data_IF_922915186875
#
_entry.id   IF_922915186875
#
_cell.length_a   1.000
_cell.length_b   1.000
_cell.length_c   1.000
_cell.angle_alpha   90.00
_cell.angle_beta   90.00
_cell.angle_gamma   90.00
#
_symmetry.space_group_name_H-M   'P 1'
#
loop_
_entity.id
_entity.type
_entity.pdbx_description
1 polymer ?
#
# COMPACT_ATOMS: atom_id res chain seq x y z
N UNK A 1 44.64 37.53 26.89
CA UNK A 1 44.35 35.80 26.95
C UNK A 1 42.71 35.32 27.75
N UNK A 2 41.87 35.40 26.25
CA UNK A 2 40.87 35.17 26.82
C UNK A 2 40.37 33.69 27.48
N UNK A 3 39.60 33.31 27.88
CA UNK A 3 39.32 32.00 28.31
C UNK A 3 38.56 31.56 27.40
N UNK A 4 38.63 30.16 27.04
CA UNK A 4 37.77 29.66 26.21
C UNK A 4 36.37 29.47 26.71
N UNK A 5 35.53 29.55 26.00
CA UNK A 5 33.63 29.57 26.33
C UNK A 5 33.43 28.75 26.05
N UNK A 6 33.71 27.43 26.90
CA UNK A 6 32.55 26.51 27.60
C UNK A 6 30.93 26.24 27.78
N UNK A 7 30.43 25.49 26.93
CA UNK A 7 28.88 26.04 26.85
C UNK A 7 28.64 25.21 28.50
N UNK A 8 27.86 25.76 29.14
CA UNK A 8 27.12 24.82 30.09
C UNK A 8 26.38 23.22 29.85
N UNK A 9 26.95 22.13 30.35
CA UNK A 9 26.45 20.86 29.76
C UNK A 9 25.01 20.45 29.71
N UNK A 10 24.10 21.81 30.81
CA UNK A 10 22.74 21.35 31.15
C UNK A 10 22.34 21.88 30.41
N UNK A 11 22.52 23.07 29.34
CA UNK A 11 22.25 23.50 28.16
C UNK A 11 22.41 23.13 27.64
N UNK A 12 23.25 22.44 26.93
CA UNK A 12 23.57 21.50 25.77
C UNK A 12 22.77 20.24 25.33
N UNK A 13 22.20 19.77 26.71
CA UNK A 13 21.11 19.10 26.91
C UNK A 13 19.67 19.15 26.67
N UNK A 14 19.47 20.13 27.25
CA UNK A 14 18.07 20.83 27.11
C UNK A 14 17.79 21.16 25.23
N UNK A 15 18.82 21.98 24.99
CA UNK A 15 18.82 21.71 23.19
C UNK A 15 18.91 20.81 22.34
N UNK A 16 19.53 19.90 23.04
CA UNK A 16 19.15 18.05 22.62
C UNK A 16 18.11 17.68 22.51
N UNK A 17 17.25 17.60 23.61
CA UNK A 17 16.26 17.36 23.42
C UNK A 17 15.05 18.11 22.94
N UNK A 18 15.13 19.58 23.01
CA UNK A 18 13.70 20.09 22.45
C UNK A 18 14.22 19.86 20.92
N UNK A 19 15.43 19.49 20.29
CA UNK A 19 15.35 19.10 18.73
C UNK A 19 14.99 17.75 18.30
N UNK A 20 14.93 17.01 19.47
CA UNK A 20 14.73 15.44 18.89
C UNK A 20 12.94 15.21 19.26
N UNK A 21 12.29 16.31 19.83
CA UNK A 21 11.25 16.98 20.03
C UNK A 21 10.33 17.10 18.63
N UNK A 22 11.06 18.28 18.08
CA UNK A 22 11.00 18.80 16.73
C UNK A 22 11.18 17.68 15.69
N UNK A 23 12.19 17.18 15.88
CA UNK A 23 11.94 15.61 14.80
C UNK A 23 11.59 14.94 14.73
N UNK A 24 10.68 14.33 16.26
CA UNK A 24 10.09 13.39 15.96
C UNK A 24 8.30 13.90 15.68
N UNK A 25 8.34 15.46 15.77
CA UNK A 25 7.50 15.95 15.07
C UNK A 25 7.72 15.49 13.36
N UNK A 26 8.66 16.26 12.72
CA UNK A 26 8.66 16.05 11.36
C UNK A 26 8.92 14.54 10.77
N UNK A 27 9.01 13.25 12.04
CA UNK A 27 8.79 12.19 11.68
C UNK A 27 7.63 12.00 11.51
N UNK A 28 6.15 12.32 12.05
CA UNK A 28 5.24 11.71 11.57
C UNK A 28 4.64 12.78 10.76
N UNK A 29 5.19 13.67 10.39
CA UNK A 29 4.64 14.26 8.50
C UNK A 29 5.68 13.50 7.41
N UNK A 30 6.63 12.58 7.81
CA UNK A 30 7.50 11.97 7.17
C UNK A 30 6.47 10.62 6.64
N UNK A 31 6.24 10.23 8.02
CA UNK A 31 4.89 8.78 7.73
C UNK A 31 3.71 9.37 7.34
N UNK A 32 2.73 10.87 7.07
CA UNK A 32 1.90 10.78 6.05
C UNK A 32 2.67 10.79 4.79
N UNK A 33 3.42 11.72 4.50
CA UNK A 33 3.88 11.23 3.04
C UNK A 33 4.22 9.71 2.82
N UNK A 34 4.23 8.50 3.53
CA UNK A 34 4.70 7.20 3.29
C UNK A 34 3.29 6.86 3.15
N UNK A 35 2.02 7.15 4.09
CA UNK A 35 1.03 6.63 3.73
C UNK A 35 0.08 7.07 2.60
N UNK A 36 0.17 8.49 2.28
CA UNK A 36 0.29 8.76 0.49
C UNK A 36 1.08 8.26 -0.48
N UNK A 37 1.74 7.36 -0.15
CA UNK A 37 2.96 6.83 -1.55
C UNK A 37 4.10 7.72 -1.91
N UNK A 38 4.24 8.95 -1.05
CA UNK A 38 5.37 9.60 -1.40
C UNK A 38 6.86 9.36 -0.83
N UNK A 39 7.95 9.91 -1.17
CA UNK A 39 8.75 9.67 -0.30
C UNK A 39 8.89 10.39 1.11
N UNK A 40 9.12 9.31 1.96
CA UNK A 40 8.79 9.66 3.28
C UNK A 40 9.77 10.67 3.85
N UNK A 41 9.60 12.34 3.66
CA UNK A 41 10.15 13.96 4.17
C UNK A 41 9.18 14.46 5.00
N UNK A 42 9.74 14.64 6.15
CA UNK A 42 8.32 15.91 6.95
C UNK A 42 9.59 16.23 7.25
N UNK A 43 8.98 18.23 6.96
CA UNK A 43 9.31 19.08 7.83
C UNK A 43 8.71 19.63 8.93
N UNK A 44 8.96 20.79 9.24
CA UNK A 44 8.51 21.72 10.81
C UNK A 44 9.39 23.26 10.94
N UNK A 45 8.64 24.33 10.72
CA UNK A 45 9.22 25.34 10.79
C UNK A 45 9.04 25.88 12.18
N UNK A 46 9.53 26.63 12.47
CA UNK A 46 9.81 26.44 14.59
C UNK A 46 10.17 27.66 14.62
N UNK A 47 9.64 28.35 15.94
CA UNK A 47 9.74 30.05 16.07
C UNK A 47 9.52 30.53 17.69
N UNK A 48 10.51 30.24 18.82
CA UNK A 48 9.97 30.82 19.83
C UNK A 48 9.28 29.37 20.85
N UNK A 49 9.82 27.88 20.45
CA UNK A 49 8.88 26.86 20.73
C UNK A 49 7.29 27.39 20.25
N UNK A 50 6.57 27.79 19.20
CA UNK A 50 5.78 27.44 18.37
C UNK A 50 6.00 27.20 17.00
N UNK A 51 5.25 26.11 16.62
CA UNK A 51 5.08 25.66 15.37
C UNK A 51 4.20 26.55 14.39
N UNK A 52 5.33 27.19 13.30
CA UNK A 52 4.70 28.22 12.31
C UNK A 52 4.34 28.03 10.74
N UNK A 53 5.44 26.52 10.76
CA UNK A 53 4.83 25.64 9.29
C UNK A 53 4.76 24.20 9.24
N UNK A 54 4.32 23.57 8.67
CA UNK A 54 4.52 22.36 8.85
C UNK A 54 4.56 21.46 7.03
N UNK A 55 4.88 20.51 6.86
CA UNK A 55 5.26 20.50 5.68
C UNK A 55 5.37 18.66 5.53
N UNK A 56 5.12 17.83 4.23
CA UNK A 56 5.29 16.71 4.26
C UNK A 56 5.60 16.60 2.59
N UNK A 57 6.54 15.31 2.26
CA UNK A 57 6.84 15.68 0.44
C UNK A 57 5.18 15.03 -0.11
N UNK A 58 4.88 15.82 -1.45
CA UNK A 58 4.01 15.59 -1.94
C UNK A 58 3.80 15.60 -3.49
N UNK A 59 5.21 15.72 -4.01
CA UNK A 59 5.38 16.05 -5.47
C UNK A 59 4.56 15.08 -6.59
N UNK A 60 4.24 14.13 -5.89
CA UNK A 60 3.48 13.01 -7.26
C UNK A 60 1.98 13.50 -6.84
N UNK A 61 1.20 13.67 -5.52
CA UNK A 61 -0.10 13.82 -5.40
C UNK A 61 -0.35 15.24 -5.78
N UNK A 62 0.43 16.17 -5.59
CA UNK A 62 0.36 17.57 -6.15
C UNK A 62 0.53 18.11 -7.61
N UNK A 63 1.08 17.46 -8.03
CA UNK A 63 1.76 17.11 -9.55
C UNK A 63 2.68 18.52 -9.53
N UNK A 64 3.36 18.60 -8.48
CA UNK A 64 4.32 19.82 -8.48
C UNK A 64 5.77 19.19 -8.15
N UNK A 65 7.21 19.36 -8.54
CA UNK A 65 8.09 19.20 -8.74
C UNK A 65 8.82 19.77 -7.32
N UNK A 66 8.38 20.77 -6.84
CA UNK A 66 8.37 21.69 -5.94
C UNK A 66 7.89 21.45 -4.32
N UNK A 67 7.24 20.53 -4.60
CA UNK A 67 6.32 20.04 -3.31
C UNK A 67 7.18 19.50 -2.57
N UNK A 68 8.40 19.74 -1.98
CA UNK A 68 9.16 19.40 -0.75
C UNK A 68 8.57 19.54 0.62
N UNK A 69 8.82 18.51 1.71
CA UNK A 69 8.26 19.17 2.58
C UNK A 69 8.62 20.46 3.56
N UNK A 70 10.14 20.74 3.35
CA UNK A 70 11.12 21.88 3.68
C UNK A 70 10.15 23.22 2.75
N UNK A 71 9.86 23.14 1.41
CA UNK A 71 9.40 23.88 1.04
C UNK A 71 7.70 24.57 0.98
N UNK A 72 6.87 23.06 1.20
CA UNK A 72 5.52 23.48 2.09
C UNK A 72 5.92 24.22 3.67
N UNK A 73 6.78 23.83 4.62
CA UNK A 73 7.18 24.32 5.61
C UNK A 73 7.31 25.99 5.68
N UNK A 74 7.96 25.68 5.20
CA UNK A 74 8.23 27.23 4.57
C UNK A 74 7.30 28.24 3.95
N UNK A 75 6.48 27.90 3.05
CA UNK A 75 5.48 28.41 2.82
C UNK A 75 4.36 28.56 3.56
N UNK A 76 3.75 27.81 4.46
CA UNK A 76 3.42 27.97 5.49
C UNK A 76 3.56 28.66 6.50
N UNK A 77 4.71 28.76 6.94
CA UNK A 77 5.16 29.80 7.78
C UNK A 77 5.14 31.21 7.41
N UNK A 78 5.65 31.43 5.96
CA UNK A 78 5.30 32.86 5.28
C UNK A 78 3.83 33.19 5.81
N UNK A 79 3.14 32.70 5.15
CA UNK A 79 2.13 32.73 5.39
C UNK A 79 1.25 33.56 6.59
N UNK A 80 1.62 32.16 7.59
CA UNK A 80 1.34 32.51 9.40
C UNK A 80 1.97 33.97 9.40
N UNK A 81 2.57 34.05 9.23
CA UNK A 81 3.99 35.73 9.68
C UNK A 81 3.22 36.47 9.06
N UNK A 82 3.02 36.54 7.74
CA UNK A 82 2.70 37.10 7.00
C UNK A 82 3.82 37.78 6.34
N UNK A 83 4.85 37.41 6.28
CA UNK A 83 6.21 37.85 5.86
C UNK A 83 6.56 36.31 5.19
N UNK A 84 7.94 36.60 3.94
CA UNK A 84 8.56 35.95 3.12
C UNK A 84 10.12 35.76 4.21
N UNK A 85 10.50 36.60 4.97
CA UNK A 85 11.51 36.55 5.68
C UNK A 85 11.65 35.98 7.14
N UNK A 86 12.09 34.55 7.49
CA UNK A 86 11.63 33.58 8.07
C UNK A 86 13.10 33.93 9.62
N UNK A 87 13.01 34.91 9.75
CA UNK A 87 14.65 35.62 10.80
C UNK A 87 14.18 35.18 11.96
N UNK A 88 14.79 34.24 12.26
CA UNK A 88 15.13 33.84 13.54
C UNK A 88 14.05 32.67 14.22
N UNK A 89 13.90 31.71 12.95
CA UNK A 89 13.25 30.60 12.90
C UNK A 89 14.29 29.35 12.82
N UNK A 90 13.53 28.35 13.26
CA UNK A 90 14.67 26.78 12.85
C UNK A 90 13.71 26.10 12.35
N UNK A 91 14.19 25.33 11.08
CA UNK A 91 13.64 23.90 10.15
C UNK A 91 13.95 22.93 10.83
N UNK A 92 13.05 22.15 10.73
CA UNK A 92 13.53 20.66 11.10
C UNK A 92 13.00 19.76 10.24
N UNK A 93 13.77 19.27 9.63
CA UNK A 93 13.89 18.28 8.75
C UNK A 93 14.25 16.55 8.75
N UNK A 94 13.51 15.94 8.21
CA UNK A 94 13.85 13.90 8.49
C UNK A 94 15.19 14.42 7.67
N UNK A 95 15.30 14.76 6.45
CA UNK A 95 16.11 14.41 5.85
C UNK A 95 16.75 15.47 5.25
N UNK A 96 18.17 15.31 5.13
CA UNK A 96 19.10 16.93 4.37
C UNK A 96 18.37 16.95 3.23
N UNK A 97 18.71 18.42 3.30
CA UNK A 97 17.82 19.29 2.30
C UNK A 97 19.30 19.20 0.93
N UNK A 98 18.10 19.50 0.02
CA UNK A 98 18.58 18.87 -1.58
C UNK A 98 18.57 20.16 -1.80
N UNK A 99 19.72 20.92 -3.05
CA UNK A 99 19.97 22.47 -3.71
C UNK A 99 18.87 22.75 -3.42
N UNK A 100 17.78 22.47 -3.92
CA UNK A 100 16.30 23.21 -4.48
C UNK A 100 16.17 23.99 -3.00
N UNK A 101 15.94 22.75 -2.21
CA UNK A 101 15.45 23.22 -0.33
C UNK A 101 16.25 24.00 0.08
N UNK A 102 17.56 23.82 0.12
CA UNK A 102 19.17 24.91 0.33
C UNK A 102 18.39 26.32 -0.27
N UNK A 103 18.45 26.27 -1.44
CA UNK A 103 18.02 27.77 -1.64
C UNK A 103 16.87 28.45 -1.68
N UNK A 104 15.78 27.83 -0.89
CA UNK A 104 14.59 28.53 -0.58
C UNK A 104 15.14 28.52 0.78
N UNK A 105 15.39 27.29 1.61
CA UNK A 105 16.03 27.57 3.04
C UNK A 105 16.62 29.30 2.99
N UNK A 106 17.78 29.75 2.20
CA UNK A 106 18.74 30.72 2.27
C UNK A 106 17.81 31.72 1.95
N UNK A 107 16.85 31.87 1.13
CA UNK A 107 15.96 32.86 0.29
C UNK A 107 14.95 33.23 1.47
N UNK A 108 14.91 32.35 2.21
CA UNK A 108 13.95 32.43 3.18
C UNK A 108 14.40 33.31 4.63
N UNK A 109 15.94 33.27 4.96
CA UNK A 109 16.48 33.36 5.86
C UNK A 109 16.42 33.01 6.74
N UNK A 110 15.91 31.62 6.90
CA UNK A 110 16.29 31.17 7.84
C UNK A 110 17.51 30.50 8.88
N UNK A 111 16.79 30.74 10.42
CA UNK A 111 18.65 31.06 10.91
C UNK A 111 18.83 29.75 11.15
N UNK A 112 18.40 28.45 11.00
CA UNK A 112 19.16 27.45 11.54
C UNK A 112 18.29 26.30 11.16
N UNK A 113 19.02 25.04 10.44
CA UNK A 113 18.47 24.20 10.20
C UNK A 113 19.01 22.43 10.92
N UNK A 114 18.04 22.18 11.16
CA UNK A 114 18.64 20.70 11.65
C UNK A 114 18.11 19.70 10.87
N UNK A 115 18.87 18.73 10.78
CA UNK A 115 18.50 17.66 9.75
C UNK A 115 18.65 16.47 10.19
N UNK A 116 17.87 15.34 9.91
CA UNK A 116 18.26 13.88 10.66
C UNK A 116 19.29 13.06 9.84
N UNK A 117 18.22 12.18 9.23
CA UNK A 117 19.28 11.21 7.80
C UNK A 117 20.45 12.36 6.85
N UNK A 118 21.42 11.48 6.50
CA UNK A 118 22.46 12.63 5.51
C UNK A 118 21.26 11.83 4.19
N UNK A 119 21.81 12.68 2.95
CA UNK A 119 21.76 12.31 1.57
C UNK A 119 22.66 12.10 0.97
N UNK A 120 23.14 11.21 0.59
CA UNK A 120 24.42 10.34 -0.13
C UNK A 120 24.12 11.16 -2.02
N UNK A 121 23.34 11.46 -2.22
CA UNK A 121 22.92 11.44 -3.94
C UNK A 121 22.72 12.43 -4.10
N UNK A 122 21.81 13.67 -3.46
CA UNK A 122 21.63 15.25 -3.27
C UNK A 122 21.54 15.83 -2.58
N UNK A 123 22.14 15.73 -1.43
CA UNK A 123 22.13 16.57 -0.46
C UNK A 123 23.24 17.62 -0.18
N UNK A 124 22.65 18.93 -0.20
CA UNK A 124 23.38 20.03 -0.28
C UNK A 124 23.99 20.84 1.27
N UNK A 125 24.14 20.47 2.21
CA UNK A 125 24.67 20.72 3.50
C UNK A 125 25.37 19.29 3.82
N UNK A 126 26.42 19.11 3.39
CA UNK A 126 27.91 18.69 3.74
C UNK A 126 28.02 16.84 2.71
N UNK A 127 26.59 16.78 2.13
CA UNK A 127 27.09 15.57 1.76
C UNK A 127 27.50 15.19 0.24
N UNK A 128 26.83 16.37 -0.74
CA UNK A 128 27.25 16.35 -2.29
C UNK A 128 27.81 17.33 -2.74
N UNK A 129 27.27 18.42 -2.47
CA UNK A 129 27.55 20.23 -1.83
C UNK A 129 27.48 20.32 -0.42
N UNK A 130 27.88 21.79 -0.07
CA UNK A 130 27.67 22.84 1.08
C UNK A 130 27.70 24.23 0.75
N UNK A 131 26.15 24.13 0.08
CA UNK A 131 25.43 25.49 -0.17
C UNK A 131 25.84 26.77 0.88
N UNK A 132 25.52 26.18 2.20
CA UNK A 132 25.55 26.63 3.53
C UNK A 132 26.84 27.80 3.80
N UNK A 133 28.10 26.62 3.42
CA UNK A 133 29.40 27.32 3.42
C UNK A 133 29.88 28.34 2.62
N UNK A 134 29.27 28.73 1.70
CA UNK A 134 28.95 29.78 0.57
C UNK A 134 29.45 31.20 1.42
N UNK A 135 30.50 31.72 1.42
CA UNK A 135 31.32 32.77 2.24
C UNK A 135 30.07 34.35 1.28
N UNK A 136 30.30 34.43 0.32
CA UNK A 136 29.46 35.02 -0.86
C UNK A 136 28.03 35.53 -0.96
N UNK A 137 27.43 34.13 -0.10
CA UNK A 137 25.73 34.48 -0.41
C UNK A 137 25.39 35.80 1.18
N UNK A 138 24.42 36.05 1.18
CA UNK A 138 24.08 37.07 1.68
C UNK A 138 23.23 36.70 3.16
N UNK A 139 22.52 35.14 2.92
CA UNK A 139 21.74 34.79 3.94
C UNK A 139 22.99 33.42 4.76
N UNK A 140 23.10 33.81 6.05
CA UNK A 140 24.15 32.41 6.87
C UNK A 140 23.08 31.44 7.70
N UNK A 141 23.23 30.75 7.30
CA UNK A 141 21.94 29.80 8.26
C UNK A 141 22.75 28.81 8.94
N UNK A 142 22.85 28.26 10.30
CA UNK A 142 23.41 27.50 10.86
C UNK A 142 23.09 26.16 10.17
N UNK A 143 23.71 24.91 10.23
CA UNK A 143 23.69 23.48 9.62
C UNK A 143 23.38 22.85 10.68
N UNK A 144 22.66 21.98 10.91
CA UNK A 144 22.55 20.57 12.15
C UNK A 144 22.40 19.37 12.06
N UNK A 145 23.38 18.04 11.42
CA UNK A 145 22.79 17.37 11.19
C UNK A 145 22.96 15.65 12.59
N UNK A 146 22.38 15.04 12.18
CA UNK A 146 22.61 13.42 12.47
C UNK A 146 21.38 13.60 13.84
N UNK A 147 20.27 14.60 14.20
CA UNK A 147 19.68 14.29 14.78
C UNK A 147 18.64 13.62 14.65
N UNK A 148 18.07 12.42 15.61
CA UNK A 148 17.18 10.99 15.29
C UNK A 148 17.44 10.86 13.82
N UNK A 149 19.26 10.65 13.36
CA UNK A 149 19.54 10.22 11.88
C UNK A 149 19.00 8.29 11.61
N UNK A 150 19.08 7.51 12.42
CA UNK A 150 18.62 6.19 12.41
C UNK A 150 17.08 5.94 12.65
N UNK A 151 16.86 6.46 13.22
CA UNK A 151 14.92 6.42 12.77
C UNK A 151 14.52 7.24 11.93
N UNK A 152 15.25 8.55 10.94
CA UNK A 152 15.00 8.69 9.89
C UNK A 152 14.98 7.87 8.59
N UNK A 153 16.40 7.67 8.68
CA UNK A 153 16.98 6.36 8.11
C UNK A 153 16.05 5.45 7.65
N UNK A 154 15.43 4.82 8.86
CA UNK A 154 14.57 3.41 8.80
C UNK A 154 13.39 4.24 8.61
N UNK A 155 12.65 5.06 8.17
CA UNK A 155 11.62 5.33 7.34
C UNK A 155 11.35 5.48 5.98
N UNK A 156 12.88 5.94 5.81
CA UNK A 156 13.13 5.96 4.17
C UNK A 156 13.42 4.55 3.64
N UNK A 157 14.39 4.10 4.50
CA UNK A 157 14.00 2.45 4.11
C UNK A 157 13.55 1.46 4.22
N UNK A 158 12.50 1.44 4.90
CA UNK A 158 11.43 0.33 4.83
C UNK A 158 10.55 1.01 3.62
N UNK A 159 9.85 2.11 3.58
CA UNK A 159 9.72 2.69 2.39
C UNK A 159 9.76 2.03 1.09
N UNK A 160 11.23 2.70 0.42
CA UNK A 160 12.01 1.68 -0.44
C UNK A 160 11.87 0.73 -0.66
N UNK A 161 12.13 -0.40 0.66
CA UNK A 161 12.21 -1.56 0.49
C UNK A 161 10.79 -2.30 0.11
N UNK A 162 9.85 -1.68 0.63
CA UNK A 162 8.72 -2.08 0.59
C UNK A 162 8.30 -1.78 -1.37
N UNK A 163 8.60 -0.18 -1.64
CA UNK A 163 8.36 -0.50 -3.35
C UNK A 163 9.16 -1.52 -4.01
N UNK A 164 10.47 -1.78 -3.41
CA UNK A 164 11.26 -2.54 -4.26
C UNK A 164 10.62 -3.92 -4.78
N UNK A 165 10.19 -4.62 -2.98
CA UNK A 165 9.27 -5.57 -3.15
C UNK A 165 7.80 -5.46 -3.76
N UNK A 166 7.14 -4.69 -4.14
CA UNK A 166 5.84 -4.19 -5.00
C UNK A 166 6.37 -4.16 -6.20
N UNK A 167 7.41 -3.99 -6.73
CA UNK A 167 7.99 -3.40 -7.83
C UNK A 167 8.61 -5.18 -8.37
N UNK A 168 9.05 -5.57 -7.98
CA UNK A 168 9.65 -6.92 -7.89
C UNK A 168 8.46 -8.04 -7.62
N UNK A 169 7.12 -7.95 -7.25
CA UNK A 169 5.99 -8.57 -7.70
C UNK A 169 5.37 -8.55 -8.75
N UNK A 170 5.59 -7.12 -8.87
CA UNK A 170 5.01 -7.17 -10.34
C UNK A 170 5.66 -7.08 -11.55
N UNK A 171 7.13 -6.86 -11.60
CA UNK A 171 8.26 -7.32 -12.75
C UNK A 171 8.37 -8.59 -12.79
N UNK A 172 7.81 -9.43 -11.34
CA UNK A 172 8.17 -11.30 -11.90
C UNK A 172 8.22 -11.72 -13.56
N UNK A 173 9.41 -12.03 -13.83
CA UNK A 173 9.30 -12.38 -15.43
C UNK A 173 7.88 -13.77 -15.93
N UNK A 174 7.28 -13.31 -16.74
CA UNK A 174 6.38 -13.90 -16.88
C UNK A 174 6.72 -15.57 -17.51
N UNK A 175 6.34 -16.28 -17.24
CA UNK A 175 6.79 -17.61 -17.47
C UNK A 175 6.33 -17.60 -18.88
N UNK A 176 7.55 -18.15 -20.02
CA UNK A 176 7.06 -18.55 -21.38
C UNK A 176 5.67 -19.29 -21.97
N UNK A 177 5.33 -20.16 -20.92
CA UNK A 177 3.93 -20.38 -21.00
C UNK A 177 2.74 -20.19 -20.22
N UNK A 178 2.79 -18.89 -19.92
CA UNK A 178 1.86 -18.26 -19.53
C UNK A 178 1.49 -16.91 -20.23
N UNK A 179 0.54 -16.18 -20.11
CA UNK A 179 -0.02 -14.87 -20.28
C UNK A 179 -0.32 -14.33 -18.99
N UNK A 180 -0.47 -13.16 -19.24
CA UNK A 180 -0.24 -11.93 -17.76
C UNK A 180 -1.49 -10.72 -18.84
N UNK A 181 -2.52 -10.70 -18.01
CA UNK A 181 -3.64 -9.25 -18.70
C UNK A 181 -2.93 -8.16 -18.16
N UNK A 182 -3.03 -7.10 -19.33
CA UNK A 182 -2.24 -6.29 -19.07
C UNK A 182 -3.58 -5.12 -18.06
N UNK A 183 -2.81 -4.19 -17.10
CA UNK A 183 -3.40 -3.53 -16.32
C UNK A 183 -4.61 -2.85 -16.80
N UNK A 184 -4.20 -2.36 -18.06
CA UNK A 184 -5.08 -0.90 -18.65
C UNK A 184 -6.74 -2.25 -19.30
N UNK A 185 -6.55 -3.56 -19.01
CA UNK A 185 -7.66 -3.75 -19.28
C UNK A 185 -8.52 -3.96 -18.00
N UNK A 186 -8.16 -3.70 -17.10
CA UNK A 186 -9.02 -3.45 -15.79
C UNK A 186 -8.85 -2.05 -15.76
N UNK A 187 -10.63 -1.72 -16.56
CA UNK A 187 -10.99 -0.05 -15.69
C UNK A 187 -11.29 0.30 -13.99
N UNK A 188 -10.59 1.38 -13.72
CA UNK A 188 -10.80 1.60 -12.20
C UNK A 188 -12.70 1.69 -12.13
N UNK A 189 -12.77 1.72 -11.09
CA UNK A 189 -14.29 1.12 -10.37
C UNK A 189 -14.02 1.78 -9.06
N UNK A 190 -15.25 2.44 -9.22
CA UNK A 190 -15.82 3.00 -7.32
C UNK A 190 -16.05 1.82 -6.92
N UNK A 191 -16.75 0.65 -7.42
CA UNK A 191 -17.04 -0.32 -6.64
C UNK A 191 -15.83 -1.35 -6.37
N UNK A 192 -15.10 -1.28 -6.68
CA UNK A 192 -13.51 -2.11 -6.40
C UNK A 192 -12.32 -1.17 -6.13
N UNK A 193 -12.56 -0.49 -4.96
CA UNK A 193 -11.34 0.55 -4.53
C UNK A 193 -10.11 -0.04 -3.58
N UNK A 194 -10.22 -1.77 -4.21
CA UNK A 194 -9.26 -2.50 -2.63
C UNK A 194 -8.10 -2.64 -4.01
N UNK A 195 -6.98 -2.07 -3.09
CA UNK A 195 -5.53 -2.65 -4.01
C UNK A 195 -5.05 -3.77 -3.85
N UNK A 196 -4.85 -3.78 -5.54
CA UNK A 196 -4.26 -5.24 -6.22
C UNK A 196 -3.13 -5.90 -5.25
N UNK A 197 -3.37 -6.65 -4.40
CA UNK A 197 -2.41 -7.83 -3.78
C UNK A 197 -1.73 -8.94 -4.65
N UNK A 198 -0.36 -9.54 -4.61
CA UNK A 198 0.09 -10.36 -5.19
C UNK A 198 0.88 -11.26 -4.07
N UNK A 199 1.01 -12.23 -4.93
CA UNK A 199 2.60 -13.62 -4.36
C UNK A 199 2.13 -14.31 -5.50
N UNK A 200 3.91 -14.59 -5.53
CA UNK A 200 4.48 -15.58 -6.27
C UNK A 200 5.46 -16.69 -5.87
N UNK A 201 5.72 -16.80 -4.22
CA UNK A 201 6.32 -17.43 -3.96
C UNK A 201 5.51 -18.48 -3.02
N UNK A 202 4.56 -19.01 -3.38
CA UNK A 202 3.82 -19.78 -3.59
C UNK A 202 4.11 -21.53 -4.34
N UNK A 203 4.89 -22.55 -3.72
CA UNK A 203 5.42 -23.65 -4.40
C UNK A 203 3.96 -23.93 -5.28
N UNK A 204 3.24 -24.30 -5.61
CA UNK A 204 1.67 -24.77 -6.82
C UNK A 204 2.03 -23.48 -7.67
N UNK A 205 2.05 -22.51 -7.43
CA UNK A 205 2.30 -21.30 -8.51
C UNK A 205 3.57 -21.82 -9.66
N UNK A 206 4.45 -21.55 -8.98
CA UNK A 206 5.77 -22.31 -10.01
C UNK A 206 6.30 -21.16 -10.88
N UNK A 207 6.38 -20.24 -10.14
CA UNK A 207 6.36 -18.53 -10.54
C UNK A 207 5.39 -18.31 -10.93
N UNK A 208 4.40 -18.35 -11.45
CA UNK A 208 3.33 -17.77 -11.37
C UNK A 208 2.90 -16.82 -10.88
N UNK A 209 2.18 -15.49 -11.10
CA UNK A 209 1.59 -14.40 -9.92
C UNK A 209 -0.21 -14.58 -9.79
N UNK A 210 -0.50 -14.94 -8.68
CA UNK A 210 -1.62 -14.91 -7.67
C UNK A 210 -2.13 -13.71 -7.64
N UNK A 211 -2.54 -13.26 -7.95
CA UNK A 211 -3.78 -11.65 -7.06
C UNK A 211 -4.65 -12.09 -6.34
N UNK A 212 -4.94 -11.26 -5.11
CA UNK A 212 -5.70 -11.64 -4.27
C UNK A 212 -5.64 -10.20 -3.44
N UNK A 213 -7.29 -10.05 -2.77
CA UNK A 213 -7.64 -8.60 -2.35
C UNK A 213 -7.58 -9.37 -0.99
N UNK A 214 -7.34 -8.71 0.36
CA UNK A 214 -7.24 -9.12 1.75
C UNK A 214 -7.06 -8.13 2.87
N UNK A 215 -8.85 -7.48 2.79
CA UNK A 215 -8.96 -6.32 3.38
C UNK A 215 -9.84 -6.28 4.94
N UNK A 216 -9.89 -5.36 5.54
CA UNK A 216 -10.35 -5.96 7.30
C UNK A 216 -9.10 -5.94 8.32
N UNK A 217 -10.11 -6.08 9.63
CA UNK A 217 -9.20 -6.49 10.53
C UNK A 217 -8.44 -7.61 10.75
N UNK A 218 -7.27 -7.81 11.23
CA UNK A 218 -6.74 -9.05 10.78
C UNK A 218 -6.86 -10.01 11.46
N UNK A 219 -7.62 -9.37 13.19
CA UNK A 219 -8.20 -10.50 13.95
C UNK A 219 -9.64 -11.21 13.73
N UNK A 220 -10.43 -10.44 12.68
CA UNK A 220 -11.62 -11.21 12.60
C UNK A 220 -11.91 -12.21 11.95
N UNK A 221 -12.56 -12.95 11.76
CA UNK A 221 -13.15 -14.22 11.50
C UNK A 221 -12.59 -14.05 10.18
N UNK A 222 -11.67 -14.75 9.41
CA UNK A 222 -11.81 -14.43 7.57
C UNK A 222 -12.54 -15.31 6.75
N UNK A 223 -13.34 -14.71 6.04
CA UNK A 223 -13.98 -15.05 4.95
C UNK A 223 -13.20 -15.24 3.32
N UNK A 224 -13.35 -16.00 2.92
CA UNK A 224 -12.53 -16.32 2.05
C UNK A 224 -13.42 -16.38 0.53
N UNK A 225 -13.08 -15.62 0.13
CA UNK A 225 -14.30 -15.83 -1.54
C UNK A 225 -13.60 -16.85 -2.96
N UNK A 226 -14.08 -17.61 -3.72
CA UNK A 226 -13.70 -18.23 -4.46
C UNK A 226 -14.78 -17.62 -5.31
N UNK A 227 -14.44 -17.16 -7.12
CA UNK A 227 -15.28 -17.11 -8.16
C UNK A 227 -15.96 -18.50 -8.87
N UNK A 228 -16.51 -18.67 -9.32
CA UNK A 228 -16.55 -19.50 -10.41
C UNK A 228 -15.50 -19.33 -11.85
N UNK A 229 -15.40 -20.56 -13.02
CA UNK A 229 -14.87 -20.40 -13.96
C UNK A 229 -15.35 -19.82 -14.91
N UNK A 230 -16.14 -18.56 -14.95
CA UNK A 230 -16.53 -17.61 -15.65
C UNK A 230 -16.01 -16.06 -15.57
N UNK A 231 -16.00 -15.96 -14.29
CA UNK A 231 -15.79 -14.92 -13.69
C UNK A 231 -14.31 -14.57 -13.00
N UNK A 232 -14.10 -13.61 -11.73
CA UNK A 232 -13.05 -13.50 -10.97
C UNK A 232 -13.52 -13.10 -9.66
N UNK A 233 -12.59 -12.04 -8.92
CA UNK A 233 -13.05 -12.05 -7.70
C UNK A 233 -13.87 -10.95 -8.04
N UNK A 234 -13.92 -9.94 -9.33
CA UNK A 234 -14.36 -8.46 -9.09
C UNK A 234 -15.92 -8.98 -9.50
N UNK A 235 -16.47 -10.15 -9.76
CA UNK A 235 -18.01 -10.56 -9.67
C UNK A 235 -18.40 -10.64 -8.43
N UNK A 236 -17.66 -10.60 -6.95
CA UNK A 236 -18.51 -10.53 -5.81
C UNK A 236 -18.20 -9.21 -4.82
N UNK A 237 -18.25 -8.13 -5.85
CA UNK A 237 -17.04 -6.89 -5.15
C UNK A 237 -18.40 -6.39 -4.45
N UNK A 238 -19.70 -6.73 -4.38
CA UNK A 238 -20.50 -6.25 -3.60
C UNK A 238 -20.64 -6.97 -1.79
N UNK A 239 -20.97 -8.44 -2.15
CA UNK A 239 -20.43 -9.29 -1.01
C UNK A 239 -19.15 -9.01 -0.50
N UNK A 240 -17.97 -8.66 -1.13
CA UNK A 240 -16.85 -7.97 -0.34
C UNK A 240 -17.12 -6.72 0.51
N UNK A 241 -17.64 -5.63 -0.15
CA UNK A 241 -17.73 -4.51 0.27
C UNK A 241 -18.69 -4.67 1.71
N UNK A 242 -20.08 -5.57 1.69
CA UNK A 242 -21.07 -5.80 2.43
C UNK A 242 -20.22 -6.31 3.55
N UNK A 243 -19.53 -7.40 3.94
CA UNK A 243 -19.26 -8.20 4.72
C UNK A 243 -17.24 -7.79 5.30
N UNK A 244 -17.09 -6.45 4.52
CA UNK A 244 -16.02 -5.51 5.31
C UNK A 244 -16.99 -4.01 6.21
N UNK A 245 -18.40 -3.64 5.44
CA UNK A 245 -19.03 -3.35 6.32
C UNK A 245 -19.56 -4.10 7.61
N UNK A 246 -19.67 -4.91 7.50
CA UNK A 246 -19.68 -6.04 8.60
C UNK A 246 -18.53 -6.36 9.98
N UNK A 247 -17.51 -5.69 9.48
CA UNK A 247 -16.51 -5.57 10.35
C UNK A 247 -15.96 -7.10 10.13
N UNK A 248 -15.62 -7.70 9.50
CA UNK A 248 -15.22 -8.99 8.73
C UNK A 248 -14.20 -8.66 7.86
N UNK A 249 -12.85 -9.59 7.72
CA UNK A 249 -12.11 -9.65 7.18
C UNK A 249 -12.65 -10.87 5.97
N UNK A 250 -11.97 -10.16 4.78
CA UNK A 250 -12.46 -10.62 3.61
C UNK A 250 -11.00 -11.05 2.52
N UNK A 251 -11.02 -12.46 2.12
CA UNK A 251 -9.60 -12.61 1.35
C UNK A 251 -10.43 -12.83 0.04
N UNK A 252 -10.45 -12.23 -1.16
CA UNK A 252 -10.93 -12.49 -2.74
C UNK A 252 -9.47 -12.78 -3.36
N UNK A 253 -10.10 -14.17 -3.96
CA UNK A 253 -8.90 -14.46 -5.02
C UNK A 253 -9.72 -15.10 -6.22
N UNK A 254 -8.36 -14.09 -7.38
CA UNK A 254 -8.37 -15.06 -8.23
C UNK A 254 -7.87 -15.88 -9.08
N UNK A 255 -8.67 -17.16 -8.88
CA UNK A 255 -7.53 -18.09 -9.20
C UNK A 255 -6.82 -18.49 -10.52
N UNK A 256 -5.26 -18.89 -10.62
CA UNK A 256 -4.41 -19.02 -11.53
C UNK A 256 -5.92 -19.22 -13.35
N UNK A 257 -5.02 -18.57 -14.25
CA UNK A 257 -6.34 -18.46 -15.30
C UNK A 257 -7.46 -17.92 -15.17
N UNK A 258 -7.73 -16.83 -14.01
CA UNK A 258 -8.60 -15.85 -14.11
C UNK A 258 -8.47 -14.36 -13.92
N UNK A 259 -9.20 -13.63 -13.97
CA UNK A 259 -8.74 -11.91 -13.22
C UNK A 259 -7.71 -11.89 -13.36
N UNK A 260 -6.88 -11.03 -12.86
CA UNK A 260 -5.71 -10.22 -12.34
C UNK A 260 -4.45 -11.07 -12.34
N UNK A 261 -4.82 -12.51 -11.97
CA UNK A 261 -3.54 -13.70 -11.91
C UNK A 261 -3.42 -13.76 -12.98
N UNK A 262 -1.96 -14.47 -13.25
CA UNK A 262 -1.52 -14.93 -14.54
C UNK A 262 -2.12 -16.05 -14.97
N UNK A 263 -2.20 -16.37 -16.16
CA UNK A 263 -2.75 -17.13 -17.04
C UNK A 263 -1.81 -18.20 -17.73
N UNK A 264 -1.69 -19.45 -17.33
CA UNK A 264 -0.71 -20.57 -17.85
C UNK A 264 -1.67 -21.06 -19.28
N UNK A 265 -0.91 -20.87 -20.41
CA UNK A 265 -1.53 -21.36 -22.31
C UNK A 265 -2.45 -22.46 -21.87
N UNK A 266 -1.90 -23.52 -21.23
CA UNK A 266 -2.34 -24.89 -21.47
C UNK A 266 -3.36 -25.40 -20.42
N UNK A 267 -4.67 -25.80 -21.53
CA UNK A 267 -5.49 -26.61 -20.59
C UNK A 267 -4.85 -27.63 -19.56
N UNK A 268 -4.25 -28.17 -20.00
CA UNK A 268 -3.10 -29.34 -18.87
C UNK A 268 -2.92 -28.98 -17.89
N UNK A 269 -2.60 -27.15 -17.61
CA UNK A 269 -2.07 -26.97 -16.32
C UNK A 269 -2.91 -26.70 -15.10
N UNK A 270 -4.36 -26.44 -15.80
CA UNK A 270 -5.60 -25.90 -14.91
C UNK A 270 -6.34 -27.14 -14.52
N UNK A 271 -5.67 -28.12 -13.48
CA UNK A 271 -6.41 -29.65 -12.42
C UNK A 271 -6.86 -28.77 -11.67
N UNK A 272 -8.44 -29.28 -10.63
CA UNK A 272 -9.12 -29.23 -9.30
C UNK A 272 -7.99 -29.15 -8.52
N UNK A 273 -7.32 -30.36 -8.12
CA UNK A 273 -6.22 -30.51 -7.09
C UNK A 273 -5.11 -29.53 -6.99
N UNK A 274 -5.04 -28.71 -8.41
CA UNK A 274 -3.44 -28.06 -7.71
C UNK A 274 -4.16 -26.07 -7.99
N UNK A 275 -5.17 -26.15 -8.39
CA UNK A 275 -5.90 -24.86 -7.65
C UNK A 275 -6.70 -25.09 -6.22
N UNK A 276 -6.96 -26.21 -5.79
CA UNK A 276 -7.08 -26.38 -4.74
C UNK A 276 -5.51 -26.31 -3.56
N UNK A 277 -4.39 -26.93 -4.32
CA UNK A 277 -3.45 -26.51 -3.56
C UNK A 277 -2.74 -25.49 -3.22
N UNK A 278 -2.59 -24.48 -4.41
CA UNK A 278 -3.01 -23.20 -4.79
C UNK A 278 -3.44 -22.46 -3.14
N UNK A 279 -4.67 -22.75 -3.73
CA UNK A 279 -5.65 -21.79 -2.12
C UNK A 279 -5.14 -22.19 -1.12
N UNK A 280 -4.98 -23.26 -0.87
CA UNK A 280 -4.51 -23.66 0.86
C UNK A 280 -2.92 -23.50 1.03
N UNK A 281 -2.09 -23.02 0.48
CA UNK A 281 -0.76 -22.19 0.36
C UNK A 281 -0.79 -21.03 0.55
N UNK A 282 -2.15 -20.19 -0.04
CA UNK A 282 -2.34 -18.96 0.19
C UNK A 282 -2.74 -18.80 1.44
N UNK A 283 -3.57 -19.56 2.13
CA UNK A 283 -4.33 -19.16 3.48
C UNK A 283 -3.14 -19.80 4.77
N UNK A 284 -2.12 -20.91 4.51
CA UNK A 284 -1.09 -20.69 5.15
C UNK A 284 -0.36 -19.33 4.92
N UNK A 285 0.02 -18.84 3.88
CA UNK A 285 1.12 -17.48 3.88
C UNK A 285 0.22 -16.63 4.58
N UNK A 286 -1.01 -16.29 4.43
CA UNK A 286 -2.02 -15.25 5.12
C UNK A 286 -2.11 -15.70 6.80
N UNK A 287 -1.42 -16.84 7.26
CA UNK A 287 -1.79 -17.48 8.61
C UNK A 287 -3.21 -17.50 8.71
N UNK A 288 -4.26 -18.00 7.29
CA UNK A 288 -5.65 -18.71 7.85
C UNK A 288 -6.09 -19.99 8.36
N UNK A 289 -5.57 -20.20 9.70
CA UNK A 289 -5.80 -21.58 9.60
C UNK A 289 -7.54 -22.09 9.74
N UNK A 290 -8.71 -21.13 10.18
CA UNK A 290 -10.01 -21.37 10.31
C UNK A 290 -10.74 -20.32 9.17
N UNK A 291 -10.93 -20.66 7.69
CA UNK A 291 -11.47 -20.12 6.71
C UNK A 291 -12.75 -19.97 7.10
N UNK A 292 -13.59 -19.20 7.19
CA UNK A 292 -15.14 -19.46 6.52
C UNK A 292 -15.36 -18.57 4.84
N UNK A 293 -16.08 -19.99 4.37
CA UNK A 293 -15.89 -19.87 3.13
C UNK A 293 -17.45 -19.14 2.00
N UNK A 294 -17.02 -18.46 1.46
CA UNK A 294 -18.36 -17.91 0.40
C UNK A 294 -17.48 -18.79 -1.00
N UNK A 295 -18.71 -19.20 -1.39
CA UNK A 295 -17.96 -20.09 -2.70
C UNK A 295 -19.43 -19.78 -4.04
N UNK A 296 -18.81 -19.53 -5.36
CA UNK A 296 -19.96 -19.96 -6.29
C UNK A 296 -20.33 -20.94 -6.78
N UNK A 297 -21.40 -21.67 -7.04
CA UNK A 297 -21.99 -23.02 -6.95
C UNK A 297 -20.62 -23.84 -7.74
N UNK A 298 -20.21 -22.84 -8.76
CA UNK A 298 -19.19 -23.56 -10.34
C UNK A 298 -17.84 -24.11 -9.21
N UNK A 299 -16.96 -22.90 -8.75
CA UNK A 299 -15.97 -23.37 -7.77
C UNK A 299 -16.48 -24.44 -6.76
N UNK A 300 -17.49 -24.18 -5.97
CA UNK A 300 -17.94 -25.47 -5.26
C UNK A 300 -18.11 -26.74 -5.74
N UNK A 301 -18.63 -27.19 -6.94
CA UNK A 301 -18.56 -28.30 -7.28
C UNK A 301 -17.42 -28.90 -8.04
N UNK A 302 -15.61 -27.75 -8.07
CA UNK A 302 -14.99 -28.44 -8.86
C UNK A 302 -13.78 -28.57 -7.99
N UNK A 303 -13.90 -27.84 -6.82
CA UNK A 303 -12.87 -27.86 -5.70
C UNK A 303 -13.41 -28.18 -4.13
N UNK A 304 -13.82 -29.25 -4.15
CA UNK A 304 -14.77 -29.71 -2.72
C UNK A 304 -13.65 -30.46 -2.00
N UNK A 305 -12.61 -30.24 -2.26
CA UNK A 305 -11.94 -30.54 -1.49
C UNK A 305 -11.26 -29.46 -0.42
N UNK A 306 -11.28 -28.44 -0.46
CA UNK A 306 -11.16 -27.06 -0.22
C UNK A 306 -12.15 -27.06 0.99
N UNK A 307 -13.13 -27.94 1.40
CA UNK A 307 -14.62 -27.82 2.31
C UNK A 307 -14.38 -28.78 3.24
N UNK A 308 -14.41 -28.27 4.42
CA UNK A 308 -14.57 -29.47 5.72
C UNK A 308 -15.40 -29.08 6.74
N UNK A 309 -16.82 -30.23 6.79
CA UNK A 309 -17.25 -31.16 6.28
C UNK A 309 -18.11 -31.00 4.66
N UNK A 310 -18.21 -29.32 5.03
CA UNK A 310 -19.27 -28.54 3.95
C UNK A 310 -18.62 -27.02 3.81
N UNK A 311 -19.65 -26.28 2.31
CA UNK A 311 -19.00 -24.92 2.11
C UNK A 311 -20.36 -24.29 3.22
N UNK A 312 -19.52 -22.87 3.64
CA UNK A 312 -20.28 -22.38 4.74
C UNK A 312 -21.18 -21.62 3.95
N UNK A 313 -21.05 -20.97 2.74
CA UNK A 313 -21.96 -19.97 1.79
C UNK A 313 -22.23 -20.41 0.37
N UNK A 314 -22.59 -21.39 -0.08
CA UNK A 314 -22.68 -21.37 -1.45
C UNK A 314 -23.65 -20.38 -2.38
N UNK A 315 -23.12 -19.54 -3.37
CA UNK A 315 -23.80 -18.36 -4.38
C UNK A 315 -24.19 -19.10 -5.34
N UNK A 316 -25.29 -18.93 -5.43
CA UNK A 316 -25.91 -19.65 -6.93
C UNK A 316 -26.06 -18.37 -8.38
N UNK A 317 -26.23 -18.41 -9.27
CA UNK A 317 -26.37 -17.62 -10.38
C UNK A 317 -25.21 -16.85 -10.78
N UNK A 318 -25.16 -16.38 -12.21
CA UNK A 318 -23.87 -15.57 -12.72
C UNK A 318 -23.63 -14.73 -11.50
N UNK A 319 -22.15 -14.01 -11.65
CA UNK A 319 -21.53 -12.83 -11.21
C UNK A 319 -21.42 -11.54 -11.97
N UNK A 320 -22.36 -10.60 -11.60
CA UNK A 320 -22.31 -9.18 -11.96
C UNK A 320 -21.55 -8.84 -13.08
N UNK A 321 -20.87 -9.55 -13.91
CA UNK A 321 -19.55 -8.62 -14.45
C UNK A 321 -19.55 -7.38 -15.54
N UNK A 322 -20.77 -7.66 -16.37
CA UNK A 322 -21.14 -7.08 -17.05
C UNK A 322 -19.77 -6.41 -18.62
N UNK A 323 -19.52 -5.29 -18.86
CA UNK A 323 -18.19 -5.23 -20.16
C UNK A 323 -16.90 -5.86 -19.06
N UNK A 324 -17.03 -5.69 -17.82
CA UNK A 324 -15.77 -6.53 -17.20
C UNK A 324 -15.83 -8.14 -17.09
N UNK A 325 -16.33 -8.58 -17.56
CA UNK A 325 -16.15 -9.92 -17.88
C UNK A 325 -15.39 -10.17 -18.96
N UNK A 326 -14.76 -9.52 -19.80
CA UNK A 326 -14.06 -9.80 -21.14
C UNK A 326 -12.47 -9.04 -20.66
N UNK A 327 -12.46 -8.12 -19.91
CA UNK A 327 -11.38 -7.91 -18.94
C UNK A 327 -10.09 -8.43 -18.41
N UNK A 328 -10.73 -9.89 -18.12
CA UNK A 328 -9.15 -10.64 -18.04
C UNK A 328 -8.89 -11.26 -19.15
N UNK A 329 -9.26 -11.71 -20.27
CA UNK A 329 -9.24 -12.35 -21.07
C UNK A 329 -9.52 -11.53 -22.47
N UNK A 330 -8.33 -10.59 -23.03
CA UNK A 330 -8.60 -9.80 -23.93
C UNK A 330 -8.75 -10.86 -25.35
N UNK A 331 -7.90 -11.93 -25.29
CA UNK A 331 -7.68 -12.65 -26.94
C UNK A 331 -7.74 -14.35 -26.34
N UNK A 332 -7.83 -14.69 -27.15
CA UNK A 332 -7.73 -16.72 -26.82
C UNK A 332 -6.81 -17.34 -26.36
N UNK A 333 -5.89 -16.87 -26.15
CA UNK A 333 -4.64 -17.06 -25.37
C UNK A 333 -4.99 -16.99 -23.82
N UNK A 334 -5.68 -15.95 -23.43
CA UNK A 334 -5.92 -15.60 -22.11
C UNK A 334 -7.37 -16.83 -21.60
N UNK A 335 -7.53 -17.51 -22.54
CA UNK A 335 -9.31 -18.21 -21.94
C UNK A 335 -8.70 -19.82 -21.70
N UNK A 336 -7.26 -20.14 -21.51
CA UNK A 336 -7.25 -21.68 -21.23
C UNK A 336 -7.76 -22.00 -19.80
N UNK A 337 -8.16 -21.26 -18.60
CA UNK A 337 -8.48 -21.62 -17.56
C UNK A 337 -10.08 -21.42 -17.75
N UNK A 338 -10.38 -20.61 -18.40
CA UNK A 338 -12.20 -21.18 -18.63
C UNK A 338 -12.73 -22.65 -19.14
N UNK A 339 -11.79 -22.61 -20.77
CA UNK A 339 -11.59 -23.81 -21.20
C UNK A 339 -11.42 -25.26 -20.43
N UNK A 340 -10.55 -24.73 -19.63
CA UNK A 340 -10.44 -25.92 -18.48
C UNK A 340 -11.74 -26.70 -17.47
N UNK A 341 -11.75 -25.41 -16.87
CA UNK A 341 -13.00 -25.28 -15.80
C UNK A 341 -14.12 -26.07 -16.24
N UNK A 342 -15.11 -25.53 -17.75
CA UNK A 342 -15.75 -26.01 -18.48
C UNK A 342 -15.94 -27.95 -18.76
N UNK A 343 -14.38 -28.31 -18.34
CA UNK A 343 -14.37 -29.80 -19.30
C UNK A 343 -14.44 -30.76 -17.55
N UNK A 344 -14.28 -30.05 -16.13
CA UNK A 344 -13.96 -30.62 -15.26
C UNK A 344 -15.25 -31.13 -14.78
N UNK A 345 -15.11 -32.48 -14.11
CA UNK A 345 -16.29 -32.96 -13.58
C UNK A 345 -16.99 -32.07 -12.71
N UNK A 346 -18.31 -31.97 -12.79
CA UNK A 346 -19.06 -31.13 -11.22
C UNK A 346 -19.20 -32.57 -10.47
N UNK A 347 -19.00 -32.22 -9.10
CA UNK A 347 -19.81 -32.74 -7.87
C UNK A 347 -21.13 -31.96 -7.27
N UNK A 348 -21.51 -32.99 -6.59
CA UNK A 348 -22.69 -32.22 -6.15
C UNK A 348 -22.02 -31.70 -4.68
N UNK A 349 -22.46 -30.35 -4.39
CA UNK A 349 -21.64 -29.69 -3.38
C UNK A 349 -22.55 -29.32 -2.11
N UNK A 350 -22.26 -29.70 -0.30
CA UNK A 350 -22.80 -29.59 0.48
C UNK A 350 -22.59 -28.15 1.09
N UNK A 351 -23.23 -27.36 1.30
CA UNK A 351 -23.30 -25.93 1.61
C UNK A 351 -24.37 -26.01 3.00
N UNK A 352 -23.67 -24.95 4.02
CA UNK A 352 -24.95 -24.72 5.06
C UNK A 352 -25.60 -24.00 5.19
N UNK A 353 -25.50 -22.84 3.89
CA UNK A 353 -26.44 -21.83 3.35
C UNK A 353 -26.19 -21.84 1.95
N UNK A 354 -27.33 -21.33 1.57
CA UNK A 354 -27.52 -20.96 -0.08
C UNK A 354 -27.57 -19.64 -0.12
N UNK A 355 -27.10 -18.90 -1.33
CA UNK A 355 -27.68 -17.53 -1.21
C UNK A 355 -27.49 -17.60 -3.15
N UNK A 356 -27.73 -16.30 -3.36
CA UNK A 356 -27.55 -15.60 -5.15
C UNK A 356 -26.61 -14.86 -5.14
N UNK A 357 -25.40 -14.87 -6.40
CA UNK A 357 -24.32 -13.89 -6.00
C UNK A 357 -25.22 -12.23 -6.30
N UNK A 358 -24.98 -11.30 -5.05
CA UNK A 358 -25.71 -10.28 -5.29
C UNK A 358 -25.56 -8.97 -6.40
N UNK A 359 -26.57 -8.83 -7.25
CA UNK A 359 -25.90 -7.79 -8.09
C UNK A 359 -25.90 -6.23 -7.95
N UNK A 360 -26.49 -6.27 -6.85
CA UNK A 360 -25.71 -4.25 -6.22
C UNK A 360 -25.70 -4.21 -4.72
N UNK A 361 -25.09 -3.00 -4.05
CA UNK A 361 -24.84 -2.73 -2.56
C UNK A 361 -26.06 -3.77 -1.71
N UNK A 362 -27.21 -2.85 -2.24
CA UNK A 362 -28.37 -3.38 -1.19
C UNK A 362 -28.32 -4.72 -0.92
N UNK A 363 -28.73 -5.41 -2.04
CA UNK A 363 -29.14 -7.25 -2.13
C UNK A 363 -27.74 -7.85 -1.26
N UNK A 364 -26.31 -7.24 -1.92
CA UNK A 364 -25.48 -7.86 -0.59
C UNK A 364 -25.60 -7.72 0.70
N UNK A 365 -26.29 -6.12 1.27
CA UNK A 365 -26.05 -5.83 2.87
C UNK A 365 -27.03 -6.87 3.55
N UNK A 366 -28.19 -7.11 2.99
CA UNK A 366 -28.99 -7.98 2.88
C UNK A 366 -29.26 -9.18 3.30
N UNK A 367 -28.11 -9.77 2.22
CA UNK A 367 -27.34 -11.69 2.67
C UNK A 367 -26.42 -11.60 3.68
N UNK A 368 -25.78 -10.73 3.70
CA UNK A 368 -24.48 -10.50 4.89
C UNK A 368 -25.07 -10.71 6.24
N UNK A 369 -26.34 -9.49 6.37
CA UNK A 369 -27.17 -10.06 7.75
C UNK A 369 -27.53 -10.93 8.16
N UNK A 370 -28.44 -11.28 6.71
CA UNK A 370 -28.78 -12.85 7.08
C UNK A 370 -28.00 -14.28 7.89
N UNK A 371 -27.02 -13.82 6.77
CA UNK A 371 -25.50 -15.00 6.96
C UNK A 371 -24.86 -14.89 8.45
N UNK A 372 -24.62 -13.48 8.77
CA UNK A 372 -24.11 -13.57 10.34
C UNK A 372 -25.31 -13.81 11.27
N UNK A 373 -26.43 -13.62 10.91
CA UNK A 373 -27.42 -13.74 11.93
C UNK A 373 -26.98 -16.00 11.70
N UNK A 374 -27.16 -16.21 10.48
CA UNK A 374 -27.33 -17.67 10.98
C UNK A 374 -25.70 -18.15 11.60
N UNK A 375 -24.89 -17.46 11.03
CA UNK A 375 -23.54 -18.20 11.96
C UNK A 375 -23.12 -17.51 13.33
N UNK A 376 -24.06 -16.30 13.68
CA UNK A 376 -23.75 -16.34 14.99
C UNK A 376 -22.40 -15.60 15.07
N UNK A 377 -22.66 -14.47 14.32
CA UNK A 377 -21.35 -13.42 14.27
C UNK A 377 -21.94 -12.09 14.19
#
# INVERSE_FOLDING_TARGET
>A
MSEPFFPDPAAVSEGAETDQHWMRHALRLARQAAAAGEVPVGAVVVKGGQVLGEGFNAPIGQHDPTAHAEVQALRQAAQRLGNYRLDGCTLYVTLEPCTMCSGALLNARIARVVYGAREPKTGAAGSVLDVFALPQLNAHTTMEGGVLAEECAAVLAEFFQQRRQQQRQQAQPLRPDAVRTPERCFAPDPAWPWAARYVADLPGLAGLRLHYVDEGPPTAPAWVLLHDGVGSSYGLRYLVAALLQAGQRVVAVDLPGFGRSDKPKKTQWHLPQKHTQIVRELLLFLKIHQPRWVVQEGAAAVLPALADPAWDWCLQGPAPLGAAAQAPFPDAGHRAGPRAWAQWPVQATAARWHGTVPHDAATAQVQVRAAMEYFGT
#
